data_IF_487330924533
#
_entry.id   IF_487330924533
#
_cell.length_a   1.000
_cell.length_b   1.000
_cell.length_c   1.000
_cell.angle_alpha   90.00
_cell.angle_beta   90.00
_cell.angle_gamma   90.00
#
_symmetry.space_group_name_H-M   'P 1'
#
loop_
_entity.id
_entity.type
_entity.pdbx_description
1 polymer ?
#
# COMPACT_ATOMS: atom_id res chain seq x y z
N UNK A 1 -22.03 36.66 -16.71
CA UNK A 1 -21.31 35.03 -17.05
C UNK A 1 -19.99 35.09 -16.42
N UNK A 2 -19.09 35.78 -16.18
CA UNK A 2 -17.68 35.57 -15.53
C UNK A 2 -17.45 34.93 -14.03
N UNK A 3 -18.21 35.01 -13.11
CA UNK A 3 -18.31 34.58 -12.09
C UNK A 3 -18.58 33.17 -11.62
N UNK A 4 -18.98 32.00 -12.61
CA UNK A 4 -19.43 30.62 -12.86
C UNK A 4 -18.14 30.11 -13.33
N UNK A 5 -17.66 30.75 -14.13
CA UNK A 5 -16.08 30.17 -14.69
C UNK A 5 -14.85 30.24 -13.65
N UNK A 6 -14.91 31.34 -12.42
CA UNK A 6 -14.44 31.29 -11.62
C UNK A 6 -14.49 30.44 -10.43
N UNK A 7 -15.49 29.59 -9.61
CA UNK A 7 -16.45 28.88 -9.02
C UNK A 7 -15.51 27.53 -9.50
N UNK A 8 -16.21 27.07 -10.89
CA UNK A 8 -15.79 26.27 -11.42
C UNK A 8 -14.58 25.48 -11.53
N UNK A 9 -13.26 26.75 -11.21
CA UNK A 9 -11.87 26.65 -11.27
C UNK A 9 -11.39 26.27 -10.02
N UNK A 10 -12.24 27.11 -8.94
CA UNK A 10 -11.47 26.94 -7.87
C UNK A 10 -11.61 25.07 -7.35
N UNK A 11 -12.96 24.57 -8.07
CA UNK A 11 -13.41 23.13 -7.93
C UNK A 11 -12.16 21.75 -8.44
N UNK A 12 -12.13 22.39 -9.84
CA UNK A 12 -11.35 21.71 -10.66
C UNK A 12 -9.70 21.86 -10.43
N UNK A 13 -9.05 22.71 -9.17
CA UNK A 13 -7.79 23.23 -9.36
C UNK A 13 -7.17 21.75 -7.92
N UNK A 14 -8.47 21.43 -7.65
CA UNK A 14 -8.02 20.40 -6.63
C UNK A 14 -8.40 18.94 -7.07
N UNK A 15 -8.20 18.97 -8.20
CA UNK A 15 -8.69 17.61 -8.75
C UNK A 15 -7.80 16.31 -9.33
N UNK A 16 -6.14 17.33 -8.95
CA UNK A 16 -5.22 16.55 -9.60
C UNK A 16 -3.91 17.09 -8.97
N UNK A 17 -3.89 17.22 -7.56
CA UNK A 17 -2.95 17.46 -6.87
C UNK A 17 -2.40 16.21 -6.36
N UNK A 18 -1.44 15.95 -7.01
CA UNK A 18 0.08 14.79 -6.42
C UNK A 18 -0.31 14.74 -5.06
N UNK A 19 -1.54 13.72 -4.48
CA UNK A 19 -1.24 13.56 -3.21
C UNK A 19 -0.13 12.93 -2.40
N UNK A 20 0.99 14.17 -2.02
CA UNK A 20 2.30 13.35 -1.12
C UNK A 20 1.79 12.79 -0.05
N UNK A 21 2.16 11.40 -0.42
CA UNK A 21 2.31 10.29 1.05
C UNK A 21 2.49 11.73 2.23
N UNK A 22 1.92 11.99 2.92
CA UNK A 22 2.48 12.18 4.84
C UNK A 22 3.92 11.86 4.76
N UNK A 23 4.38 12.59 5.62
CA UNK A 23 6.13 12.23 5.34
C UNK A 23 6.12 11.63 6.79
N UNK A 24 5.21 11.38 7.43
CA UNK A 24 4.89 10.59 9.00
C UNK A 24 4.54 9.17 8.36
N UNK A 25 3.71 8.92 7.29
CA UNK A 25 3.41 7.02 6.92
C UNK A 25 4.36 6.99 5.99
N UNK A 26 5.39 8.29 5.49
CA UNK A 26 6.70 7.26 4.39
C UNK A 26 7.71 7.24 5.36
N UNK A 27 8.29 7.59 6.95
CA UNK A 27 8.77 7.14 7.67
C UNK A 27 8.37 6.15 8.51
N UNK A 28 7.18 5.51 8.96
CA UNK A 28 6.78 4.24 9.45
C UNK A 28 7.00 3.72 8.37
N UNK A 29 6.08 2.90 7.06
CA UNK A 29 6.68 2.26 6.05
C UNK A 29 8.32 2.00 6.38
N UNK A 30 9.14 3.15 5.83
CA UNK A 30 10.61 2.90 5.93
C UNK A 30 11.19 2.17 7.21
N UNK A 31 10.72 2.22 7.98
CA UNK A 31 10.97 1.70 9.87
C UNK A 31 10.42 0.00 9.05
N UNK A 32 9.12 0.03 9.02
CA UNK A 32 8.69 -1.32 9.24
C UNK A 32 9.35 -2.23 7.75
N UNK A 33 9.99 -1.42 6.91
CA UNK A 33 10.98 -2.30 5.96
C UNK A 33 12.22 -2.71 6.49
N UNK A 34 12.82 -2.21 6.86
CA UNK A 34 13.97 -2.07 7.72
C UNK A 34 14.24 -3.19 8.87
N UNK A 35 12.95 -3.32 9.77
CA UNK A 35 12.49 -4.32 10.57
C UNK A 35 12.35 -5.23 10.34
N UNK A 36 11.69 -5.72 9.08
CA UNK A 36 10.87 -6.72 7.87
C UNK A 36 12.76 -7.55 7.43
N UNK A 37 13.17 -6.65 6.90
CA UNK A 37 14.99 -6.89 6.31
C UNK A 37 16.04 -7.46 7.61
N UNK A 38 16.22 -7.02 8.68
CA UNK A 38 16.36 -7.52 10.03
C UNK A 38 16.24 -8.45 10.32
N UNK A 39 15.03 -8.75 10.50
CA UNK A 39 14.33 -10.00 11.77
C UNK A 39 14.17 -10.99 10.74
N UNK A 40 13.60 -11.08 9.39
CA UNK A 40 13.43 -12.12 8.06
C UNK A 40 14.80 -12.47 7.59
N UNK A 41 16.12 -12.30 8.14
CA UNK A 41 17.64 -11.95 6.95
C UNK A 41 17.12 -11.76 5.64
N UNK A 42 16.27 -10.71 5.06
CA UNK A 42 16.18 -10.88 3.91
C UNK A 42 17.08 -9.94 2.89
N UNK A 43 17.68 -9.73 1.69
CA UNK A 43 18.05 -9.15 1.08
C UNK A 43 17.29 -7.60 1.33
N UNK A 44 18.55 -5.90 1.15
CA UNK A 44 17.64 -5.27 0.73
C UNK A 44 17.07 -4.95 -0.24
N UNK A 45 17.75 -5.73 -1.52
CA UNK A 45 17.19 -5.48 -2.96
C UNK A 45 15.65 -6.46 -3.18
N UNK A 46 15.28 -7.12 -2.12
CA UNK A 46 13.97 -7.29 -1.95
C UNK A 46 13.17 -6.30 -2.47
N UNK A 47 12.75 -5.29 -1.58
CA UNK A 47 12.34 -4.38 -1.76
C UNK A 47 12.12 -3.29 -2.91
N UNK A 48 13.08 -3.51 -4.00
CA UNK A 48 13.00 -3.50 -5.08
C UNK A 48 12.44 -4.50 -6.19
N UNK A 49 11.93 -5.65 -5.77
CA UNK A 49 11.53 -6.33 -6.78
C UNK A 49 10.36 -6.26 -7.22
N UNK A 50 10.03 -6.98 -8.25
CA UNK A 50 8.74 -6.65 -8.89
C UNK A 50 7.71 -7.24 -8.31
N UNK A 51 8.11 -8.58 -7.77
CA UNK A 51 6.50 -9.14 -6.46
C UNK A 51 6.52 -8.30 -5.50
N UNK A 52 7.66 -7.85 -5.17
CA UNK A 52 7.29 -7.24 -3.46
C UNK A 52 6.88 -6.31 -4.02
N UNK A 53 6.80 -5.09 -4.49
CA UNK A 53 5.90 -3.93 -5.01
C UNK A 53 4.09 -4.41 -5.52
N UNK A 54 3.79 -5.40 -6.13
CA UNK A 54 2.79 -6.02 -6.61
C UNK A 54 2.21 -6.53 -5.13
N UNK A 55 3.00 -6.77 -4.46
CA UNK A 55 2.62 -7.29 -3.38
C UNK A 55 2.09 -6.15 -2.16
N UNK A 56 2.72 -5.30 -2.08
CA UNK A 56 2.65 -4.28 -1.34
C UNK A 56 1.37 -3.02 -1.84
N UNK A 57 1.07 -3.18 -3.29
CA UNK A 57 0.02 -2.45 -3.70
C UNK A 57 -1.21 -3.17 -3.69
N UNK A 58 -1.10 -4.62 -3.71
CA UNK A 58 -2.31 -5.25 -3.01
C UNK A 58 -3.03 -5.34 -1.87
N UNK A 59 -2.06 -5.23 -1.17
CA UNK A 59 -1.95 -5.12 0.81
C UNK A 59 -3.11 -3.31 0.74
N UNK A 60 -1.76 -2.91 0.19
CA UNK A 60 -2.59 -1.09 0.17
C UNK A 60 -4.35 -1.12 -0.51
N UNK A 61 -4.00 -1.51 -1.71
CA UNK A 61 -5.67 -1.15 -2.13
C UNK A 61 -6.80 -2.46 -1.61
N UNK A 62 -6.14 -3.30 -0.91
CA UNK A 62 -7.32 -4.33 -0.19
C UNK A 62 -7.32 -2.98 1.49
N UNK A 63 -6.26 -2.67 2.13
CA UNK A 63 -6.61 -1.62 3.20
C UNK A 63 -7.91 -0.54 3.06
N UNK A 64 -7.49 -0.07 1.57
CA UNK A 64 -8.65 0.79 1.68
C UNK A 64 -10.63 0.64 1.54
N UNK A 65 -10.22 -0.97 1.09
CA UNK A 65 -11.73 -1.66 0.91
C UNK A 65 -12.09 -1.78 2.04
N UNK A 66 -11.14 -1.93 4.17
CA UNK A 66 -12.01 -2.78 4.81
C UNK A 66 -12.31 -1.14 5.46
N UNK A 67 -13.27 -1.65 6.34
CA UNK A 67 -13.77 -0.36 7.35
C UNK A 67 -12.37 -0.20 8.42
N UNK A 68 -12.26 0.98 8.97
CA UNK A 68 -10.94 1.42 9.96
C UNK A 68 -11.87 1.16 11.27
N UNK A 69 -12.70 0.67 11.47
CA UNK A 69 -13.67 0.21 12.76
C UNK A 69 -13.92 -1.54 12.54
N UNK A 70 -13.60 -2.55 11.86
CA UNK A 70 -12.87 -3.43 11.75
C UNK A 70 -11.39 -3.81 12.26
N UNK A 71 -11.40 -4.65 13.21
CA UNK A 71 -9.85 -5.08 13.61
C UNK A 71 -9.67 -6.31 12.85
N UNK A 72 -8.40 -5.60 12.15
CA UNK A 72 -8.10 -6.56 11.24
C UNK A 72 -7.14 -7.65 12.05
N UNK A 73 -7.37 -9.04 11.84
CA UNK A 73 -6.33 -9.64 12.56
C UNK A 73 -5.15 -10.36 10.65
N UNK A 74 -3.98 -9.52 11.05
CA UNK A 74 -2.92 -9.91 10.19
C UNK A 74 -2.57 -11.53 10.22
N UNK A 75 -2.55 -12.47 11.44
CA UNK A 75 -1.97 -13.74 11.30
C UNK A 75 -3.19 -14.15 10.02
N UNK A 76 -4.18 -14.23 10.55
CA UNK A 76 -5.35 -14.71 9.46
C UNK A 76 -5.63 -14.26 8.49
N UNK A 77 -5.18 -12.71 7.76
CA UNK A 77 -4.80 -12.39 6.52
C UNK A 77 -3.94 -12.84 5.76
N UNK A 78 -3.10 -13.24 5.90
CA UNK A 78 -2.07 -13.87 5.09
C UNK A 78 -1.79 -15.03 4.79
N UNK A 79 -1.76 -15.77 4.10
CA UNK A 79 -1.58 -17.45 3.43
C UNK A 79 -0.67 -18.14 4.52
N UNK A 80 -0.80 -18.73 4.69
CA UNK A 80 0.67 -20.00 5.54
C UNK A 80 1.28 -20.30 4.28
N UNK A 81 2.36 -20.60 4.53
CA UNK A 81 3.42 -20.92 3.28
C UNK A 81 3.01 -21.96 2.30
N UNK A 82 2.34 -23.23 2.88
CA UNK A 82 1.55 -24.45 2.26
C UNK A 82 0.90 -23.80 0.84
N UNK A 83 0.22 -23.09 1.66
CA UNK A 83 -0.88 -22.59 0.39
C UNK A 83 -0.58 -21.76 -0.87
N UNK A 84 0.57 -21.00 0.07
CA UNK A 84 1.11 -20.57 -1.59
C UNK A 84 2.08 -21.04 -2.45
N UNK A 85 2.60 -22.35 -1.94
CA UNK A 85 3.35 -23.29 -2.24
C UNK A 85 2.32 -24.38 -3.15
N UNK A 86 1.31 -24.61 -3.02
CA UNK A 86 -0.04 -25.45 -3.18
C UNK A 86 -0.29 -24.50 -4.74
N UNK A 87 -0.79 -23.15 -4.59
CA UNK A 87 -0.98 -22.08 -5.57
C UNK A 87 0.39 -22.30 -6.31
N UNK A 88 0.98 -21.84 -6.43
CA UNK A 88 1.87 -21.77 -7.35
C UNK A 88 2.19 -23.18 -8.19
N UNK A 89 2.37 -24.14 -7.45
CA UNK A 89 2.55 -25.67 -8.09
C UNK A 89 1.39 -25.76 -9.03
N UNK A 90 0.30 -25.53 -8.87
CA UNK A 90 -0.85 -25.27 -10.29
C UNK A 90 -1.26 -24.67 -10.83
N UNK A 91 0.16 -23.14 -11.13
CA UNK A 91 0.16 -22.49 -12.36
C UNK A 91 1.00 -23.09 -12.95
#
# INVERSE_FOLDING_TARGET
SGEQQKINNYFNKNSNDNKQIPKSIKRAITTSCAEFVAEDSRAFKLLQGPGFIRLAQQLFDSGQRLSSSIPIDIENLLPAPTTVSNFYCVC
#
